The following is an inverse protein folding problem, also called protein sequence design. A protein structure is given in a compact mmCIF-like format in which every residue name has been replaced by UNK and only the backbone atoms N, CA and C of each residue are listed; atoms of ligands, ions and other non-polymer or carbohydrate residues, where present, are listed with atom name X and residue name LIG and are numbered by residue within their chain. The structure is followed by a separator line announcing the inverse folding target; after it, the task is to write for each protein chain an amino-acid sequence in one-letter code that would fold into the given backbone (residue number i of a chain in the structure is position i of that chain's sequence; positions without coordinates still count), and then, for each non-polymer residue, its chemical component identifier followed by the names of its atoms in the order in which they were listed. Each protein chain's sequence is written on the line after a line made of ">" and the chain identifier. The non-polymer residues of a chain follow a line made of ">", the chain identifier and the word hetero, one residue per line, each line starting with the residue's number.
data_IF_230074861287
#
_entry.id   IF_230074861287
#
_cell.length_a   1.000
_cell.length_b   1.000
_cell.length_c   1.000
_cell.angle_alpha   90.00
_cell.angle_beta   90.00
_cell.angle_gamma   90.00
#
_symmetry.space_group_name_H-M   'P 1'
#
loop_
_entity.id
_entity.type
_entity.pdbx_description
1 polymer ?
#
# COMPACT_ATOMS: atom_id res chain seq x y z
N UNK A 1 -4.54 -2.52 -16.54
CA UNK A 1 -4.35 -3.50 -15.72
C UNK A 1 -5.11 -4.90 -15.55
N UNK A 2 -4.56 -5.63 -15.30
CA UNK A 2 -5.42 -7.06 -14.86
C UNK A 2 -5.34 -7.30 -13.44
N UNK A 3 -6.74 -7.83 -12.97
CA UNK A 3 -6.97 -7.89 -11.11
C UNK A 3 -7.62 -9.58 -11.65
N UNK A 4 -7.00 -10.16 -10.21
CA UNK A 4 -7.70 -11.77 -10.61
C UNK A 4 -7.50 -12.03 -9.02
N UNK A 5 -8.35 -13.03 -8.38
CA UNK A 5 -8.79 -12.80 -6.91
C UNK A 5 -9.79 -14.27 -7.16
N UNK A 6 -9.08 -14.88 -5.52
CA UNK A 6 -10.08 -15.74 -5.37
C UNK A 6 -11.04 -15.51 -3.55
N UNK A 7 -12.21 -15.85 -3.60
CA UNK A 7 -12.78 -15.20 -2.18
C UNK A 7 -13.14 -17.18 -1.91
N UNK A 8 -12.97 -17.45 -1.07
CA UNK A 8 -13.44 -18.88 0.11
C UNK A 8 -14.13 -18.07 0.88
N UNK A 9 -15.36 -18.25 1.29
CA UNK A 9 -16.19 -18.21 2.62
C UNK A 9 -16.53 -19.49 3.27
N UNK A 10 -16.21 -19.93 4.96
CA UNK A 10 -16.14 -20.94 5.08
C UNK A 10 -17.23 -20.53 5.86
N UNK A 11 -18.27 -20.87 6.28
CA UNK A 11 -19.64 -20.79 7.01
C UNK A 11 -20.17 -21.95 7.65
N UNK A 12 -18.94 -22.84 7.77
CA UNK A 12 -19.51 -24.08 8.50
C UNK A 12 -18.96 -24.10 10.11
N UNK A 13 -18.69 -23.20 10.55
CA UNK A 13 -18.16 -22.56 11.81
C UNK A 13 -18.61 -20.74 12.33
N UNK A 14 -19.20 -20.98 13.33
CA UNK A 14 -19.57 -19.16 14.32
C UNK A 14 -18.15 -18.77 15.28
N UNK A 15 -17.06 -17.71 14.43
CA UNK A 15 -17.27 -16.97 13.39
C UNK A 15 -16.85 -17.55 11.92
N UNK A 16 -17.46 -16.96 11.45
CA UNK A 16 -17.35 -17.08 9.58
C UNK A 16 -16.23 -16.65 9.06
N UNK A 17 -15.47 -17.75 8.15
CA UNK A 17 -13.92 -17.20 8.01
C UNK A 17 -14.21 -16.87 6.89
N UNK A 18 -12.88 -15.89 6.27
CA UNK A 18 -13.01 -15.72 4.72
C UNK A 18 -11.50 -16.06 4.20
N UNK A 19 -11.20 -16.34 3.45
CA UNK A 19 -10.25 -16.17 2.73
C UNK A 19 -10.20 -15.70 1.38
N UNK A 20 -9.16 -14.57 1.23
CA UNK A 20 -8.95 -13.95 0.05
C UNK A 20 -7.28 -14.43 -0.71
N UNK A 21 -7.56 -14.28 -2.13
CA UNK A 21 -6.16 -14.31 -2.65
C UNK A 21 -6.41 -13.34 -4.17
N UNK A 22 -5.58 -12.40 -4.04
CA UNK A 22 -5.50 -11.39 -5.06
C UNK A 22 -4.26 -11.31 -5.74
N UNK A 23 -4.08 -10.92 -7.15
CA UNK A 23 -3.05 -10.67 -7.90
C UNK A 23 -3.40 -9.37 -8.52
N UNK A 24 -2.78 -8.57 -8.41
CA UNK A 24 -3.14 -7.55 -9.52
C UNK A 24 -1.64 -7.26 -10.59
N UNK A 25 -2.22 -6.93 -11.61
CA UNK A 25 -0.57 -6.47 -12.85
C UNK A 25 -1.03 -5.39 -13.44
N UNK A 26 -0.03 -4.38 -13.27
CA UNK A 26 -0.21 -2.95 -13.98
C UNK A 26 -1.53 -2.28 -13.70
N UNK A 27 -1.80 -2.30 -13.04
CA UNK A 27 -3.09 -1.17 -12.61
C UNK A 27 -2.75 -0.09 -12.28
N UNK A 28 -3.46 0.86 -12.33
CA UNK A 28 -3.44 2.33 -11.91
C UNK A 28 -3.66 2.70 -10.49
N UNK A 29 -2.47 2.91 -9.88
CA UNK A 29 -2.17 2.66 -8.69
C UNK A 29 -2.90 4.43 -7.75
N UNK A 30 -3.74 5.24 -8.64
CA UNK A 30 -3.86 5.99 -8.31
C UNK A 30 -5.21 5.94 -8.63
N UNK A 31 -6.03 5.49 -9.10
CA UNK A 31 -7.47 5.08 -10.10
C UNK A 31 -7.78 3.76 -8.88
N UNK A 32 -6.96 2.73 -8.48
CA UNK A 32 -7.63 1.47 -7.34
C UNK A 32 -7.10 2.46 -5.72
N UNK A 33 -6.68 3.54 -5.48
CA UNK A 33 -6.41 4.27 -4.20
C UNK A 33 -8.03 5.09 -4.07
N UNK A 34 -7.78 5.98 -4.98
CA UNK A 34 -8.81 6.70 -4.83
C UNK A 34 -10.41 6.17 -4.95
N UNK A 35 -10.48 4.86 -5.48
CA UNK A 35 -12.08 4.17 -5.52
C UNK A 35 -11.96 3.08 -4.11
N UNK A 36 -10.51 2.66 -3.69
CA UNK A 36 -10.94 2.25 -1.84
C UNK A 36 -10.50 3.17 -0.64
N UNK A 37 -9.99 3.99 -1.07
CA UNK A 37 -9.75 5.06 0.00
C UNK A 37 -9.61 6.62 -0.07
N UNK A 38 -9.48 7.46 0.75
CA UNK A 38 -9.85 9.09 0.42
C UNK A 38 -8.31 9.53 0.29
N UNK A 39 -7.36 8.84 0.06
CA UNK A 39 -6.25 9.64 -0.55
C UNK A 39 -6.24 9.16 -1.87
N UNK A 40 -6.77 10.11 -2.57
CA UNK A 40 -6.94 10.68 -3.43
C UNK A 40 -5.63 11.33 -4.17
N UNK A 41 -5.29 11.11 -5.45
CA UNK A 41 -4.11 12.03 -5.95
C UNK A 41 -2.76 11.81 -5.12
N UNK A 42 -2.82 10.86 -4.59
CA UNK A 42 -1.12 11.31 -3.86
C UNK A 42 -0.45 10.50 -4.30
N UNK A 43 -0.58 9.13 -4.53
CA UNK A 43 0.16 7.99 -5.45
C UNK A 43 -0.04 7.90 -6.82
N UNK A 44 0.85 8.01 -7.90
CA UNK A 44 0.61 7.76 -9.03
C UNK A 44 1.89 6.33 -9.40
N UNK A 45 1.34 5.93 -10.68
CA UNK A 45 2.31 4.74 -11.29
C UNK A 45 1.75 3.28 -11.49
N UNK A 46 2.64 2.52 -12.07
CA UNK A 46 1.69 1.29 -12.17
C UNK A 46 1.82 0.38 -11.17
N UNK A 47 0.96 -0.57 -10.68
CA UNK A 47 1.11 -1.39 -9.61
C UNK A 47 0.81 -2.91 -10.21
N UNK A 48 2.41 -3.57 -9.60
CA UNK A 48 1.67 -5.17 -9.34
C UNK A 48 1.84 -5.27 -7.76
N UNK A 49 0.88 -6.42 -7.49
CA UNK A 49 0.85 -6.80 -6.39
C UNK A 49 -0.16 -8.23 -5.93
N UNK A 50 0.72 -8.85 -4.87
CA UNK A 50 -0.23 -10.09 -4.61
C UNK A 50 -0.41 -10.42 -3.13
N UNK A 51 -1.44 -11.25 -2.81
CA UNK A 51 -1.41 -10.99 -1.36
C UNK A 51 -2.47 -12.15 -0.90
N UNK A 52 -2.08 -12.71 -0.29
CA UNK A 52 -3.29 -13.10 0.78
C UNK A 52 -3.66 -12.84 2.72
N UNK A 53 -5.01 -13.13 2.56
CA UNK A 53 -5.58 -12.87 3.66
C UNK A 53 -6.23 -13.66 4.06
N UNK A 54 -6.75 -13.80 5.37
CA UNK A 54 -7.25 -14.65 6.03
C UNK A 54 -8.19 -13.60 7.39
N UNK A 55 -9.58 -13.37 7.44
CA UNK A 55 -10.24 -12.90 8.60
C UNK A 55 -11.40 -13.73 8.89
N UNK A 56 -11.99 -13.31 10.30
CA UNK A 56 -13.44 -13.59 10.95
C UNK A 56 -14.47 -12.57 10.89
N UNK A 57 -15.76 -13.14 10.75
CA UNK A 57 -16.36 -12.44 10.83
C UNK A 57 -17.38 -12.40 11.90
N UNK A 58 -17.17 -11.74 13.26
CA UNK A 58 -17.74 -11.79 14.22
C UNK A 58 -17.11 -10.99 15.54
N UNK A 59 -15.51 -10.82 15.36
CA UNK A 59 -15.18 -9.70 16.16
C UNK A 59 -15.83 -8.41 15.46
N UNK A 60 -15.95 -7.48 16.50
CA UNK A 60 -16.45 -5.99 16.91
C UNK A 60 -15.31 -5.41 15.66
N UNK A 61 -13.91 -6.10 15.14
CA UNK A 61 -13.03 -5.31 14.68
C UNK A 61 -12.33 -6.50 14.31
N UNK A 62 -12.79 -7.09 12.53
CA UNK A 62 -11.99 -7.18 11.68
C UNK A 62 -10.89 -7.33 11.51
N UNK A 63 -10.26 -6.25 11.27
CA UNK A 63 -8.65 -5.94 10.71
C UNK A 63 -8.14 -7.02 12.23
N UNK A 64 -8.52 -7.12 13.50
CA UNK A 64 -7.68 -7.62 14.64
C UNK A 64 -7.46 -9.19 14.50
N UNK A 65 -8.64 -9.66 13.02
CA UNK A 65 -8.59 -11.29 13.09
C UNK A 65 -7.88 -11.38 11.77
N UNK A 66 -7.24 -10.09 11.01
CA UNK A 66 -6.73 -10.23 9.49
C UNK A 66 -5.04 -11.20 9.96
N UNK A 67 -5.01 -12.05 9.08
CA UNK A 67 -3.55 -12.27 9.03
C UNK A 67 -3.59 -12.90 7.66
N UNK A 68 -2.00 -12.46 7.01
CA UNK A 68 -2.32 -12.50 6.11
C UNK A 68 -0.44 -11.98 5.36
N UNK A 69 -0.06 -12.13 4.19
CA UNK A 69 1.14 -11.89 3.56
C UNK A 69 0.88 -10.79 2.09
N UNK A 70 1.26 -9.91 2.01
CA UNK A 70 1.26 -9.29 0.95
C UNK A 70 2.72 -8.31 0.42
N UNK A 71 2.43 -8.46 -0.88
CA UNK A 71 3.98 -8.20 -1.81
C UNK A 71 3.32 -7.30 -2.60
N UNK A 72 3.82 -5.69 -2.55
CA UNK A 72 3.60 -4.99 -3.24
C UNK A 72 4.88 -4.13 -4.61
N UNK A 73 4.79 -4.10 -5.82
CA UNK A 73 5.72 -3.45 -6.51
C UNK A 73 5.36 -2.06 -6.99
N UNK A 74 5.08 -1.36 -7.27
CA UNK A 74 5.04 0.07 -8.04
C UNK A 74 6.25 0.46 -9.00
N UNK A 75 6.05 0.88 -9.87
CA UNK A 75 7.27 1.83 -10.85
C UNK A 75 6.50 2.09 -11.87
N UNK A 76 7.41 3.41 -11.81
CA UNK A 76 7.35 5.04 -12.74
C UNK A 76 6.64 5.18 -12.08
N UNK A 77 6.79 5.56 -10.32
CA UNK A 77 5.90 5.84 -9.22
C UNK A 77 5.92 7.66 -9.48
N UNK A 78 4.98 8.27 -8.71
CA UNK A 78 5.03 9.68 -8.72
C UNK A 78 4.11 9.86 -6.99
N UNK A 79 5.09 10.21 -5.86
CA UNK A 79 4.16 10.91 -5.02
C UNK A 79 4.08 12.41 -4.90
N UNK A 80 3.10 12.58 -5.11
CA UNK A 80 2.28 14.00 -5.11
C UNK A 80 2.43 14.70 -3.82
N UNK A 81 3.06 16.11 -3.36
CA UNK A 81 2.52 16.89 -2.24
C UNK A 81 3.70 16.79 -1.29
N UNK A 82 4.55 15.65 -1.80
CA UNK A 82 6.01 15.21 -0.99
C UNK A 82 7.38 15.21 -1.74
N UNK A 83 7.96 16.05 -1.06
CA UNK A 83 9.46 16.43 -1.57
C UNK A 83 9.88 15.80 -0.43
N UNK A 84 10.35 14.14 -1.21
CA UNK A 84 11.23 13.57 0.07
C UNK A 84 12.73 14.27 0.23
N UNK A 85 13.44 14.53 -1.16
CA UNK A 85 13.98 15.37 -0.80
C UNK A 85 14.84 16.39 0.33
N UNK A 86 13.72 17.38 -0.23
CA UNK A 86 13.35 18.81 0.74
C UNK A 86 13.26 18.18 2.18
N UNK A 87 12.51 17.06 2.33
CA UNK A 87 12.37 16.87 3.69
C UNK A 87 13.22 16.01 4.63
N UNK A 88 13.96 15.37 3.85
CA UNK A 88 15.16 14.59 4.17
C UNK A 88 16.13 15.61 4.36
N UNK A 89 16.25 16.57 3.63
CA UNK A 89 17.39 17.83 3.61
C UNK A 89 17.30 18.83 5.18
N UNK A 90 16.20 18.76 5.29
CA UNK A 90 15.37 19.74 6.48
C UNK A 90 15.55 19.09 7.63
N UNK A 91 15.33 17.43 7.88
CA UNK A 91 15.91 16.78 9.10
C UNK A 91 17.34 16.86 9.23
N UNK A 92 18.05 16.33 8.93
CA UNK A 92 19.62 16.15 8.50
C UNK A 92 20.41 17.30 8.34
N UNK A 93 19.53 18.20 8.52
CA UNK A 93 20.32 19.67 8.27
C UNK A 93 21.46 19.75 7.16
N UNK A 94 21.40 19.35 5.94
CA UNK A 94 22.25 19.34 4.83
C UNK A 94 21.93 20.56 4.26
N UNK A 95 21.12 21.45 4.26
CA UNK A 95 20.63 22.73 3.77
C UNK A 95 21.57 23.60 4.58
N UNK A 96 22.28 23.78 5.50
CA UNK A 96 22.92 24.10 6.16
C UNK A 96 24.32 25.66 5.49
N UNK A 97 24.58 25.29 4.34
CA UNK A 97 26.00 25.42 3.16
C UNK A 97 25.53 25.98 2.05
N UNK A 98 24.55 27.43 1.73
CA UNK A 98 24.48 27.65 0.73
C UNK A 98 23.86 27.13 -0.67
N UNK A 99 23.51 25.97 -0.09
CA UNK A 99 22.95 25.52 -1.26
C UNK A 99 21.31 25.33 -1.19
N UNK A 100 20.37 26.28 -1.65
CA UNK A 100 19.00 25.70 -1.60
C UNK A 100 18.68 24.91 -2.69
N UNK A 101 18.49 23.81 -2.01
CA UNK A 101 17.72 22.81 -2.74
C UNK A 101 15.75 23.42 -2.69
N UNK A 102 15.35 23.47 -4.13
CA UNK A 102 14.01 24.29 -3.95
C UNK A 102 12.97 23.03 -3.55
N UNK A 103 11.84 23.68 -3.20
CA UNK A 103 11.09 22.35 -2.84
C UNK A 103 10.04 22.21 -4.15
N UNK A 104 9.88 21.32 -4.17
CA UNK A 104 9.28 20.82 -5.69
C UNK A 104 7.47 20.14 -4.90
N UNK A 105 6.61 20.18 -5.86
CA UNK A 105 4.88 19.64 -5.53
C UNK A 105 5.32 17.95 -5.05
N UNK A 106 6.31 16.98 -5.69
CA UNK A 106 6.39 15.75 -6.01
C UNK A 106 7.52 15.27 -5.70
N UNK A 107 7.31 14.19 -5.76
CA UNK A 107 8.84 13.20 -5.21
C UNK A 107 8.45 11.80 -7.10
N UNK A 108 9.30 12.00 -7.53
CA UNK A 108 9.70 10.72 -8.63
C UNK A 108 9.89 9.60 -8.13
N UNK A 109 9.61 8.56 -8.45
CA UNK A 109 9.83 7.00 -7.23
C UNK A 109 9.94 6.21 -8.79
N UNK A 110 11.35 5.65 -9.25
CA UNK A 110 11.58 4.79 -10.56
C UNK A 110 10.69 3.46 -9.67
N UNK A 111 10.99 2.94 -8.85
CA UNK A 111 10.33 1.79 -8.24
C UNK A 111 10.61 1.99 -6.40
N UNK A 112 8.88 1.13 -6.11
CA UNK A 112 8.88 1.14 -4.67
C UNK A 112 8.10 -0.17 -4.40
N UNK A 113 8.84 -1.34 -3.49
CA UNK A 113 8.65 -2.36 -3.35
C UNK A 113 8.55 -2.46 -1.67
N UNK A 114 7.55 -3.43 -1.52
CA UNK A 114 7.29 -3.64 0.14
C UNK A 114 6.56 -4.41 0.21
N UNK A 115 7.17 -6.02 1.25
CA UNK A 115 6.74 -7.03 1.54
C UNK A 115 5.68 -6.70 3.05
N UNK A 116 4.10 -6.91 3.19
CA UNK A 116 3.90 -6.63 4.38
C UNK A 116 3.75 -8.56 5.23
N UNK A 117 3.84 -8.79 6.16
CA UNK A 117 3.45 -9.92 7.05
C UNK A 117 2.09 -9.20 7.78
N UNK A 118 1.03 -9.71 7.30
CA UNK A 118 0.01 -9.10 8.79
C UNK A 118 -0.27 -10.48 10.04
N UNK A 119 -0.25 -10.35 11.22
CA UNK A 119 -0.57 -10.85 11.94
C UNK A 119 -1.36 -10.46 13.15
N UNK A 120 -2.72 -11.23 13.32
CA UNK A 120 -3.39 -10.67 14.21
C UNK A 120 -3.91 -8.68 13.93
N UNK A 121 -3.69 -8.46 12.57
CA UNK A 121 -3.93 -6.58 12.12
C UNK A 121 -2.52 -6.16 12.22
N UNK A 122 -2.10 -6.56 13.06
CA UNK A 122 -0.61 -5.67 12.65
C UNK A 122 0.18 -6.54 11.64
N UNK A 123 0.36 -5.29 11.01
CA UNK A 123 1.36 -5.20 10.10
C UNK A 123 2.70 -5.07 10.33
N UNK A 124 3.73 -5.65 9.62
CA UNK A 124 5.17 -5.86 9.46
C UNK A 124 5.80 -5.67 8.05
N UNK A 125 6.55 -5.27 8.09
CA UNK A 125 7.49 -4.68 6.75
C UNK A 125 9.09 -5.36 6.59
#
# INVERSE_FOLDING_TARGET
>A
GQQTGTIVIDARNTPITYAVNMKVDKVDANQLLSSVSNLKKTLYGLLAANGNARFASGSDNIARTLNGNFNLNLTNGKLANVDLLYQLANVGKFLSTGKTISQHPFTNVAKMTGNFNVQNGMAQT
#
